data_IF_564532907685
#
_entry.id   IF_564532907685
#
_cell.length_a   1.000
_cell.length_b   1.000
_cell.length_c   1.000
_cell.angle_alpha   90.00
_cell.angle_beta   90.00
_cell.angle_gamma   90.00
#
_symmetry.space_group_name_H-M   'P 1'
#
loop_
_entity.id
_entity.type
_entity.pdbx_description
1 polymer ?
#
# COMPACT_ATOMS: atom_id res chain seq x y z
N UNK A 1 -5.89 -14.91 8.38
CA UNK A 1 -5.72 -13.17 7.89
C UNK A 1 -3.45 -13.23 8.04
N UNK A 2 -3.21 -12.57 7.29
CA UNK A 2 -1.58 -12.18 7.28
C UNK A 2 -1.50 -11.04 8.22
N UNK A 3 -0.70 -10.58 8.56
CA UNK A 3 -0.57 -8.97 8.95
C UNK A 3 0.64 -8.77 8.78
N UNK A 4 0.49 -7.36 7.81
CA UNK A 4 1.35 -6.75 7.82
C UNK A 4 1.99 -5.49 8.45
N UNK A 5 3.17 -5.11 8.61
CA UNK A 5 3.12 -3.35 8.90
C UNK A 5 3.59 -2.42 8.03
N UNK A 6 3.18 -1.19 8.04
CA UNK A 6 2.75 -0.04 6.88
C UNK A 6 3.28 0.73 7.08
N UNK A 7 4.08 1.58 6.43
CA UNK A 7 4.79 2.52 6.22
C UNK A 7 4.95 3.95 5.36
N UNK A 8 4.75 5.19 5.41
CA UNK A 8 4.69 6.06 4.65
C UNK A 8 6.04 7.00 4.84
N UNK A 9 6.51 6.84 6.23
CA UNK A 9 8.10 7.39 6.92
C UNK A 9 7.41 9.21 6.97
N UNK A 10 6.06 9.41 7.68
CA UNK A 10 6.30 10.50 8.00
C UNK A 10 6.55 11.09 9.09
N UNK A 11 7.42 12.28 8.49
CA UNK A 11 8.00 13.35 9.44
C UNK A 11 7.65 14.64 9.58
N UNK A 12 7.13 15.16 10.52
CA UNK A 12 6.15 16.08 11.55
C UNK A 12 7.16 17.64 11.35
N UNK A 13 6.73 18.03 10.61
CA UNK A 13 7.85 19.43 10.27
C UNK A 13 9.01 19.67 9.63
N UNK A 14 9.64 18.66 8.29
CA UNK A 14 10.66 18.17 8.17
C UNK A 14 11.62 19.73 7.75
N UNK A 15 10.82 20.71 7.23
CA UNK A 15 11.91 21.66 6.89
C UNK A 15 12.38 22.67 7.98
N UNK A 16 11.46 22.66 9.51
CA UNK A 16 12.33 22.66 10.10
C UNK A 16 13.09 22.21 11.38
N UNK A 17 13.14 20.53 10.74
CA UNK A 17 13.59 19.79 12.12
C UNK A 17 14.35 18.46 11.10
N UNK A 18 15.40 18.89 10.56
CA UNK A 18 15.61 17.74 9.57
C UNK A 18 16.33 16.45 10.16
N UNK A 19 16.54 16.94 11.59
CA UNK A 19 17.06 15.56 12.31
C UNK A 19 16.26 14.69 12.97
N UNK A 20 14.78 15.12 12.16
CA UNK A 20 13.73 14.00 12.41
C UNK A 20 13.47 12.75 11.26
N UNK A 21 14.22 13.58 10.66
CA UNK A 21 13.95 12.52 9.07
C UNK A 21 15.11 11.45 9.19
N UNK A 22 16.26 12.08 10.24
CA UNK A 22 17.24 10.51 10.45
C UNK A 22 16.30 9.64 11.50
N UNK A 23 16.01 10.35 12.56
CA UNK A 23 15.20 9.54 13.87
C UNK A 23 14.70 8.85 13.30
N UNK A 24 13.64 9.42 12.24
CA UNK A 24 12.61 8.37 11.79
C UNK A 24 12.54 7.47 11.13
N UNK A 25 13.98 7.04 9.87
CA UNK A 25 14.62 6.70 9.35
C UNK A 25 14.99 5.31 10.51
N UNK A 26 15.69 5.32 11.48
CA UNK A 26 16.50 4.41 12.38
C UNK A 26 15.40 3.98 13.36
N UNK A 27 14.23 4.83 13.22
CA UNK A 27 12.99 4.33 14.60
C UNK A 27 12.45 3.22 13.68
N UNK A 28 11.87 3.51 12.03
CA UNK A 28 11.23 2.67 11.52
C UNK A 28 12.13 1.40 11.14
N UNK A 29 13.54 1.27 11.48
CA UNK A 29 14.48 0.07 11.36
C UNK A 29 14.56 -0.99 12.45
N UNK A 30 14.06 -0.13 13.92
CA UNK A 30 13.84 -0.92 15.22
C UNK A 30 12.82 -1.39 15.18
N UNK A 31 11.38 -0.76 14.70
CA UNK A 31 9.97 -1.14 14.08
C UNK A 31 9.32 -2.08 13.68
N UNK A 32 10.37 -2.46 12.28
CA UNK A 32 10.50 -3.52 12.03
C UNK A 32 11.23 -4.77 12.55
N UNK A 33 12.41 -4.27 13.11
CA UNK A 33 13.23 -5.40 14.07
C UNK A 33 12.12 -6.16 14.85
N UNK A 34 11.00 -5.45 16.01
CA UNK A 34 10.09 -5.60 16.84
C UNK A 34 9.06 -6.33 15.86
N UNK A 35 8.62 -5.80 15.37
CA UNK A 35 7.47 -6.55 14.57
C UNK A 35 7.86 -7.60 13.80
N UNK A 36 9.09 -8.12 13.12
CA UNK A 36 9.22 -9.73 13.01
C UNK A 36 9.34 -10.45 14.18
N UNK A 37 10.02 -10.12 15.30
CA UNK A 37 9.45 -10.90 16.62
C UNK A 37 8.63 -11.17 17.09
N UNK A 38 7.39 -9.77 17.01
CA UNK A 38 6.07 -10.31 17.67
C UNK A 38 5.17 -11.10 16.56
N UNK A 39 5.51 -11.01 15.53
CA UNK A 39 4.96 -12.07 14.44
C UNK A 39 4.30 -11.31 13.56
N UNK A 40 4.59 -10.27 12.84
CA UNK A 40 3.89 -9.65 11.99
C UNK A 40 5.21 -10.46 10.52
N UNK A 41 4.21 -10.76 9.62
CA UNK A 41 4.70 -11.56 8.26
C UNK A 41 5.28 -10.50 6.98
N UNK A 42 4.87 -9.38 7.30
CA UNK A 42 5.03 -8.12 5.88
C UNK A 42 5.37 -7.28 6.29
N UNK A 43 6.48 -6.20 5.94
CA UNK A 43 6.81 -5.14 5.79
C UNK A 43 6.57 -4.48 4.71
N UNK A 44 5.49 -3.07 4.51
CA UNK A 44 5.51 -2.44 3.42
C UNK A 44 5.73 -1.05 3.30
N UNK A 45 6.15 -0.27 2.39
CA UNK A 45 6.31 0.97 2.43
C UNK A 45 5.73 1.30 0.86
N UNK A 46 5.36 2.90 0.74
CA UNK A 46 5.31 3.39 -0.33
C UNK A 46 6.53 3.76 -0.74
N UNK A 47 6.47 4.51 -2.25
CA UNK A 47 7.14 5.43 -2.72
C UNK A 47 6.31 6.73 -2.99
N UNK A 48 6.84 7.84 -2.34
CA UNK A 48 6.17 8.84 -2.67
C UNK A 48 7.54 10.16 -2.92
N UNK A 49 7.28 10.91 -3.48
CA UNK A 49 7.90 11.94 -4.01
C UNK A 49 7.52 13.65 -3.46
N UNK A 50 8.14 14.41 -3.53
CA UNK A 50 7.75 16.18 -3.06
C UNK A 50 6.71 16.13 -2.05
N UNK A 51 6.02 15.19 -1.51
CA UNK A 51 5.36 15.35 -0.30
C UNK A 51 5.50 15.68 1.02
N UNK A 52 6.32 16.26 1.13
CA UNK A 52 6.85 17.33 2.27
C UNK A 52 5.67 17.10 3.73
N UNK A 53 5.93 16.57 4.70
CA UNK A 53 5.15 16.48 5.75
C UNK A 53 3.80 15.38 5.47
N UNK A 54 3.76 14.64 4.44
CA UNK A 54 2.82 13.19 4.10
C UNK A 54 3.97 12.24 4.30
N UNK A 55 5.31 11.79 3.46
CA UNK A 55 5.63 10.86 3.11
C UNK A 55 7.05 11.31 2.47
N UNK A 56 8.17 10.66 3.34
CA UNK A 56 9.70 10.59 3.22
C UNK A 56 10.34 9.56 2.48
N UNK A 57 9.44 8.86 1.78
CA UNK A 57 9.81 7.43 1.17
C UNK A 57 10.17 7.62 -0.36
N UNK A 58 10.85 8.31 -0.65
CA UNK A 58 11.46 8.39 -1.84
C UNK A 58 12.32 7.77 -3.04
N UNK A 59 12.75 6.76 -1.78
CA UNK A 59 13.77 5.49 -2.38
C UNK A 59 13.80 4.55 -1.21
N UNK A 60 12.52 3.73 -1.65
CA UNK A 60 12.06 2.98 -0.38
C UNK A 60 13.23 1.52 -0.93
N UNK A 61 13.43 1.32 -2.04
CA UNK A 61 14.66 0.32 -2.00
C UNK A 61 16.00 0.47 -0.83
N UNK A 62 16.24 1.21 -1.13
CA UNK A 62 17.62 1.50 -0.05
C UNK A 62 17.08 1.31 1.24
N UNK A 63 15.60 1.62 1.80
CA UNK A 63 15.38 0.67 2.96
C UNK A 63 15.28 -0.61 3.05
N UNK A 64 14.76 -1.04 2.37
CA UNK A 64 14.61 -2.48 1.62
C UNK A 64 16.11 -3.10 1.97
N UNK A 65 16.97 -2.55 1.54
CA UNK A 65 17.83 -3.33 1.24
C UNK A 65 18.47 -3.62 3.04
N UNK A 66 18.70 -2.58 3.82
CA UNK A 66 18.81 -2.04 5.33
C UNK A 66 17.99 -3.54 5.80
N UNK A 67 16.74 -3.29 5.37
CA UNK A 67 15.54 -4.26 6.31
C UNK A 67 16.04 -6.03 5.96
N UNK A 68 16.28 -6.09 5.09
CA UNK A 68 16.26 -7.26 4.11
C UNK A 68 17.70 -8.04 4.80
N UNK A 69 18.73 -7.44 5.63
CA UNK A 69 19.60 -7.93 6.37
C UNK A 69 19.75 -7.82 7.89
N UNK A 70 18.17 -6.98 8.13
CA UNK A 70 18.06 -6.57 9.64
C UNK A 70 16.78 -8.11 10.07
N UNK A 71 16.20 -8.41 9.13
CA UNK A 71 15.51 -9.78 9.10
C UNK A 71 15.38 -11.16 8.35
N UNK A 72 14.71 -11.70 9.08
CA UNK A 72 15.18 -13.06 8.45
C UNK A 72 13.73 -13.91 8.00
N UNK A 73 12.37 -13.41 8.20
CA UNK A 73 11.26 -13.78 8.06
C UNK A 73 10.47 -13.01 7.27
N UNK A 74 10.23 -12.17 8.35
CA UNK A 74 9.20 -10.79 7.25
C UNK A 74 9.23 -10.59 6.09
N UNK A 75 8.34 -10.53 4.86
CA UNK A 75 8.65 -10.08 3.65
C UNK A 75 8.37 -8.89 3.41
N UNK A 76 9.03 -8.53 2.43
CA UNK A 76 9.28 -7.36 1.74
C UNK A 76 8.16 -6.48 0.58
N UNK A 77 7.56 -5.86 0.83
CA UNK A 77 6.67 -5.17 -0.13
C UNK A 77 6.71 -3.71 -0.50
N UNK A 78 6.33 -3.47 -1.73
CA UNK A 78 6.32 -2.68 -2.31
C UNK A 78 4.79 -2.31 -2.31
N UNK A 79 4.63 -1.07 -1.56
CA UNK A 79 3.15 -0.73 -1.43
C UNK A 79 2.74 0.69 -2.09
N UNK A 80 3.67 1.41 -3.13
CA UNK A 80 3.56 0.60 -4.37
C UNK A 80 5.09 1.10 -4.97
N UNK A 81 5.83 0.57 -6.08
CA UNK A 81 6.44 1.09 -6.76
C UNK A 81 5.72 2.29 -7.82
N UNK A 82 6.11 3.23 -8.05
CA UNK A 82 5.52 4.10 -9.12
C UNK A 82 5.93 3.63 -10.79
N UNK A 83 5.62 2.95 -11.77
CA UNK A 83 5.75 2.23 -12.83
C UNK A 83 5.98 3.14 -14.02
N UNK A 84 5.17 4.64 -14.08
CA UNK A 84 5.20 5.66 -15.03
C UNK A 84 6.54 5.93 -15.15
N UNK A 85 7.34 6.27 -16.58
CA UNK A 85 8.54 6.63 -16.82
C UNK A 85 8.09 8.02 -17.02
N UNK A 86 9.02 9.14 -16.39
CA UNK A 86 10.70 8.61 -15.79
C UNK A 86 10.33 8.53 -14.53
N UNK A 87 9.22 8.17 -13.52
CA UNK A 87 9.62 7.98 -12.33
C UNK A 87 10.65 6.57 -12.02
N UNK A 88 10.44 5.77 -13.04
CA UNK A 88 11.28 4.59 -12.67
C UNK A 88 11.53 3.87 -14.51
N UNK A 89 12.40 3.55 -14.69
CA UNK A 89 13.07 2.98 -15.58
C UNK A 89 12.26 1.07 -15.64
N UNK A 90 11.85 0.50 -16.33
CA UNK A 90 10.95 -0.79 -16.30
C UNK A 90 12.07 -1.74 -15.63
N UNK A 91 13.13 -1.56 -16.74
CA UNK A 91 14.43 -2.66 -16.51
C UNK A 91 15.11 -1.90 -15.40
N UNK A 92 15.37 -1.33 -15.13
CA UNK A 92 15.82 -1.09 -13.52
C UNK A 92 15.12 -1.30 -12.23
N UNK A 93 13.96 -1.49 -12.12
CA UNK A 93 12.76 -2.10 -11.47
C UNK A 93 12.99 -3.73 -11.25
N UNK A 94 13.53 -4.27 -12.55
CA UNK A 94 13.44 -5.53 -12.50
C UNK A 94 14.56 -6.14 -11.87
N UNK A 95 16.14 -5.23 -11.80
CA UNK A 95 17.37 -5.73 -11.52
C UNK A 95 17.31 -5.19 -10.31
N UNK A 96 16.81 -4.37 -9.48
CA UNK A 96 16.60 -3.41 -8.02
C UNK A 96 15.56 -4.81 -7.50
N UNK A 97 14.31 -5.25 -8.16
CA UNK A 97 13.71 -5.89 -7.44
C UNK A 97 14.42 -7.41 -7.17
N UNK A 98 15.59 -8.00 -8.05
CA UNK A 98 15.78 -9.21 -8.28
C UNK A 98 16.97 -9.00 -7.34
N UNK A 99 17.72 -7.94 -7.46
CA UNK A 99 18.74 -7.69 -6.57
C UNK A 99 18.32 -7.86 -4.83
N UNK A 100 17.56 -7.22 -4.41
CA UNK A 100 16.64 -7.62 -3.12
C UNK A 100 16.04 -8.91 -2.96
N UNK A 101 15.68 -9.27 -3.99
CA UNK A 101 14.99 -10.96 -3.72
C UNK A 101 16.24 -11.68 -3.51
N UNK A 102 17.10 -11.76 -4.20
CA UNK A 102 18.50 -12.33 -3.87
C UNK A 102 18.54 -12.18 -1.90
N UNK A 103 19.08 -10.93 -2.10
CA UNK A 103 19.35 -10.37 -0.91
C UNK A 103 18.71 -10.65 0.64
N UNK A 104 17.24 -10.90 0.05
CA UNK A 104 16.54 -11.35 1.36
C UNK A 104 16.00 -12.79 1.27
N UNK A 105 16.57 -13.75 0.71
CA UNK A 105 16.60 -14.98 -0.08
C UNK A 105 14.97 -14.99 -0.22
N UNK A 106 14.05 -14.30 -0.92
CA UNK A 106 13.27 -14.45 -1.89
C UNK A 106 11.73 -14.31 -1.16
N UNK A 107 12.01 -13.20 -0.12
CA UNK A 107 10.95 -12.58 0.55
C UNK A 107 10.58 -11.44 -0.17
N UNK A 108 10.77 -10.99 -1.25
CA UNK A 108 10.09 -9.72 -1.95
C UNK A 108 8.72 -10.06 -2.44
N UNK A 109 7.93 -8.88 -2.36
CA UNK A 109 6.80 -8.58 -2.38
C UNK A 109 6.38 -7.24 -3.86
N UNK A 110 5.83 -7.43 -4.90
CA UNK A 110 6.21 -6.81 -5.58
C UNK A 110 4.74 -5.61 -6.31
N UNK A 111 4.20 -4.52 -5.77
CA UNK A 111 3.30 -3.50 -5.90
C UNK A 111 3.46 -2.40 -6.51
N UNK A 112 2.31 -2.38 -7.13
CA UNK A 112 2.86 -1.16 -8.57
C UNK A 112 1.44 -0.26 -8.87
N UNK A 113 2.40 1.23 -8.71
CA UNK A 113 0.88 1.79 -8.85
C UNK A 113 1.43 3.11 -10.07
N UNK A 114 0.90 4.34 -10.12
CA UNK A 114 0.40 5.04 -10.96
C UNK A 114 1.03 6.34 -10.78
N UNK A 115 0.56 6.34 -9.38
CA UNK A 115 0.91 7.87 -8.51
C UNK A 115 -0.83 8.33 -8.81
N UNK A 116 -1.20 9.54 -8.20
CA UNK A 116 -2.08 9.81 -8.01
C UNK A 116 -2.51 11.24 -7.54
N UNK A 117 -1.22 11.90 -7.18
CA UNK A 117 -0.98 13.46 -6.86
C UNK A 117 -0.25 14.00 -8.11
N UNK A 118 -0.78 15.66 -8.40
CA UNK A 118 0.16 16.54 -9.21
C UNK A 118 1.25 17.07 -8.88
N UNK A 119 1.43 16.92 -7.98
CA UNK A 119 2.77 17.11 -7.10
C UNK A 119 3.88 16.12 -7.75
N UNK A 120 3.79 15.03 -7.83
CA UNK A 120 4.66 14.00 -8.44
C UNK A 120 4.32 14.28 -9.67
N UNK A 121 3.25 14.06 -10.45
CA UNK A 121 3.56 14.23 -11.89
C UNK A 121 3.74 14.91 -12.18
N UNK A 122 3.49 16.55 -11.84
CA UNK A 122 4.08 17.53 -12.48
C UNK A 122 5.64 17.60 -12.07
N UNK A 123 5.86 17.32 -11.45
CA UNK A 123 7.70 17.02 -10.63
C UNK A 123 8.35 16.58 -11.60
N UNK A 124 7.85 14.99 -12.21
CA UNK A 124 8.74 14.27 -12.96
C UNK A 124 8.07 14.74 -14.61
N UNK A 125 6.85 15.72 -14.89
CA UNK A 125 6.69 15.93 -16.18
C UNK A 125 5.75 14.67 -17.02
N UNK A 126 5.03 13.92 -16.08
CA UNK A 126 4.27 12.57 -16.14
C UNK A 126 3.08 13.48 -17.15
N UNK A 127 2.37 13.34 -18.34
CA UNK A 127 0.55 13.61 -18.16
C UNK A 127 0.05 12.81 -17.48
N UNK A 128 -0.84 13.18 -16.48
CA UNK A 128 -2.17 12.27 -15.98
C UNK A 128 -2.56 11.44 -16.75
N UNK A 129 -3.07 11.92 -18.55
CA UNK A 129 -4.17 10.93 -19.16
C UNK A 129 -3.06 9.82 -19.53
N UNK A 130 -1.76 9.79 -19.44
CA UNK A 130 -0.83 9.00 -19.87
C UNK A 130 -0.37 8.09 -18.98
N UNK A 131 -1.10 8.26 -17.71
CA UNK A 131 -0.28 7.36 -16.37
C UNK A 131 -0.39 5.69 -16.51
N UNK A 132 -1.79 5.49 -17.16
CA UNK A 132 -2.32 4.40 -17.22
C UNK A 132 -1.57 3.66 -18.35
N UNK A 133 -1.44 3.94 -19.54
CA UNK A 133 -0.51 3.35 -20.70
C UNK A 133 0.90 3.23 -20.45
N UNK A 134 1.60 3.93 -19.73
CA UNK A 134 2.99 3.93 -19.27
C UNK A 134 2.98 3.15 -17.74
N UNK A 135 2.27 2.90 -17.26
CA UNK A 135 2.02 1.71 -16.53
C UNK A 135 1.77 0.09 -17.03
N UNK A 136 0.97 -0.03 -17.71
CA UNK A 136 1.12 -0.83 -18.75
C UNK A 136 2.15 -1.30 -19.58
N UNK A 137 2.29 -0.54 -20.45
CA UNK A 137 3.22 -0.77 -20.88
C UNK A 137 4.75 -1.26 -19.99
N UNK A 138 4.90 -0.25 -19.00
CA UNK A 138 6.63 -0.96 -17.79
C UNK A 138 5.87 -2.39 -17.26
N UNK A 139 4.78 -2.77 -17.04
CA UNK A 139 4.16 -4.02 -17.03
C UNK A 139 4.45 -5.34 -17.40
N UNK A 140 4.25 -5.01 -19.10
CA UNK A 140 4.59 -5.43 -20.35
C UNK A 140 5.86 -5.95 -20.18
N UNK A 141 7.12 -5.09 -20.05
CA UNK A 141 8.99 -5.21 -19.92
C UNK A 141 9.02 -5.82 -18.58
N UNK A 142 9.02 -5.24 -17.23
CA UNK A 142 8.77 -6.80 -16.04
C UNK A 142 8.53 -7.76 -16.04
N UNK A 143 7.34 -7.97 -16.80
CA UNK A 143 6.43 -9.73 -17.23
C UNK A 143 7.43 -10.26 -18.04
N UNK A 144 7.91 -9.61 -19.15
CA UNK A 144 8.66 -10.01 -20.26
C UNK A 144 10.00 -10.69 -19.76
N UNK A 145 10.89 -9.51 -19.20
CA UNK A 145 12.00 -10.28 -18.31
C UNK A 145 12.20 -11.25 -17.51
N UNK A 146 10.99 -11.11 -16.57
CA UNK A 146 10.83 -12.05 -15.60
C UNK A 146 10.27 -13.71 -16.14
N UNK A 147 9.82 -13.77 -17.20
CA UNK A 147 9.14 -14.57 -17.75
C UNK A 147 10.07 -15.27 -19.03
N UNK A 148 11.23 -14.64 -19.39
CA UNK A 148 12.84 -14.95 -20.17
C UNK A 148 13.41 -16.09 -19.47
N UNK A 149 13.88 -17.36 -19.96
CA UNK A 149 14.25 -18.25 -19.44
C UNK A 149 15.93 -17.43 -18.51
N UNK A 150 16.58 -16.58 -19.55
CA UNK A 150 18.20 -16.48 -18.76
C UNK A 150 18.14 -14.72 -18.91
N UNK A 151 16.97 -13.92 -18.75
CA UNK A 151 16.77 -12.70 -18.70
C UNK A 151 17.28 -12.21 -20.20
N UNK A 152 17.75 -12.36 -21.49
CA UNK A 152 17.35 -11.79 -22.60
C UNK A 152 15.93 -11.64 -22.97
N UNK A 153 15.78 -10.54 -23.62
CA UNK A 153 15.15 -9.66 -23.84
C UNK A 153 15.19 -8.40 -24.64
N UNK A 154 13.85 -8.02 -25.38
CA UNK A 154 13.86 -6.89 -26.18
C UNK A 154 12.63 -6.65 -26.19
N UNK A 155 12.15 -5.39 -26.50
CA UNK A 155 10.86 -4.31 -26.31
C UNK A 155 10.66 -3.56 -27.34
N UNK A 156 9.70 -3.10 -27.81
CA UNK A 156 9.20 -1.86 -29.35
C UNK A 156 7.87 -1.68 -28.74
N UNK A 157 7.61 -0.43 -28.02
CA UNK A 157 6.56 0.35 -27.51
C UNK A 157 6.11 1.11 -28.07
N UNK A 158 5.31 2.09 -27.63
CA UNK A 158 5.20 3.19 -27.21
C UNK A 158 6.07 4.50 -26.80
N UNK A 159 6.26 4.04 -25.08
CA UNK A 159 7.17 5.19 -24.67
C UNK A 159 8.87 4.25 -24.66
N UNK A 160 8.96 3.21 -24.67
CA UNK A 160 10.28 2.24 -24.98
C UNK A 160 10.68 1.50 -26.07
N UNK A 161 11.97 1.62 -26.60
CA UNK A 161 12.34 1.00 -27.33
C UNK A 161 13.69 0.02 -26.88
N UNK A 162 13.68 -0.91 -26.92
CA UNK A 162 14.84 -1.33 -26.08
C UNK A 162 15.28 -2.56 -26.92
N UNK A 163 16.68 -2.58 -27.68
CA UNK A 163 17.23 -3.46 -28.19
C UNK A 163 17.52 -4.83 -27.38
N UNK A 164 17.70 -6.00 -27.50
CA UNK A 164 18.09 -6.94 -27.21
C UNK A 164 19.38 -7.00 -26.23
N UNK A 165 19.20 -7.31 -24.75
CA UNK A 165 20.23 -7.34 -24.02
C UNK A 165 19.51 -8.56 -23.63
N UNK A 166 20.27 -8.29 -21.85
CA UNK A 166 20.24 -9.69 -20.68
C UNK A 166 20.56 -8.88 -20.13
N UNK A 167 19.23 -9.11 -19.02
CA UNK A 167 19.55 -8.08 -17.75
C UNK A 167 19.37 -8.95 -16.79
N UNK A 168 20.03 -8.71 -15.53
CA UNK A 168 20.92 -9.37 -14.81
C UNK A 168 20.70 -8.34 -13.59
N UNK A 169 20.43 -8.89 -12.12
CA UNK A 169 20.39 -10.23 -11.54
C UNK A 169 18.92 -10.87 -12.08
N UNK A 170 17.88 -11.91 -12.17
CA UNK A 170 17.29 -12.49 -12.06
C UNK A 170 16.53 -13.13 -10.89
N UNK A 171 15.17 -12.83 -10.36
CA UNK A 171 15.00 -13.06 -9.09
C UNK A 171 15.26 -15.01 -8.75
N UNK A 172 15.25 -15.08 -7.24
CA UNK A 172 15.21 -16.82 -6.93
C UNK A 172 13.90 -16.85 -6.61
N UNK A 173 12.83 -16.15 -6.31
CA UNK A 173 11.77 -16.34 -6.50
C UNK A 173 10.91 -16.96 -7.59
N UNK A 174 10.65 -18.45 -8.03
CA UNK A 174 9.61 -18.84 -9.24
C UNK A 174 8.80 -18.72 -9.44
N UNK A 175 7.72 -18.76 -10.08
CA UNK A 175 8.60 -18.19 -11.59
C UNK A 175 8.79 -16.44 -11.36
N UNK A 176 8.55 -15.68 -10.90
CA UNK A 176 8.49 -14.51 -10.28
C UNK A 176 8.01 -14.09 -8.73
N UNK A 177 8.58 -12.80 -8.13
CA UNK A 177 7.77 -12.36 -6.95
C UNK A 177 6.39 -11.82 -6.91
N UNK A 178 5.50 -12.26 -6.16
CA UNK A 178 4.05 -11.76 -6.43
C UNK A 178 4.06 -10.86 -6.66
N UNK A 179 2.93 -9.89 -7.82
CA UNK A 179 2.81 -8.76 -7.90
C UNK A 179 1.22 -8.35 -7.15
N UNK A 180 1.47 -6.67 -7.10
CA UNK A 180 0.18 -6.66 -6.45
C UNK A 180 -0.32 -5.07 -7.07
N UNK A 181 -1.32 -4.27 -7.02
CA UNK A 181 -1.43 -3.40 -7.67
C UNK A 181 -2.07 -2.18 -6.50
N UNK A 182 -1.84 -1.12 -6.56
CA UNK A 182 -2.74 -0.47 -5.37
C UNK A 182 -4.05 0.11 -6.50
N UNK A 183 -4.79 0.05 -5.81
CA UNK A 183 -6.53 0.67 -6.08
C UNK A 183 -7.52 1.28 -4.64
N UNK A 184 -7.86 2.47 -5.57
CA UNK A 184 -8.71 3.56 -4.89
C UNK A 184 -9.85 3.26 -5.26
N UNK A 185 -10.53 3.31 -6.86
CA UNK A 185 -12.19 2.71 -6.80
C UNK A 185 -12.09 1.49 -7.82
N UNK A 186 -13.47 1.50 -7.38
CA UNK A 186 -14.01 0.55 -7.56
C UNK A 186 -13.40 -0.26 -8.97
N UNK A 187 -13.50 0.19 -10.06
CA UNK A 187 -13.17 -0.31 -11.31
C UNK A 187 -11.67 -0.19 -11.41
N UNK A 188 -10.58 -0.13 -10.38
CA UNK A 188 -9.28 -0.48 -10.54
C UNK A 188 -9.38 -1.62 -9.66
N UNK A 189 -10.44 -2.47 -8.65
CA UNK A 189 -10.47 -3.38 -7.86
C UNK A 189 -10.38 -4.52 -9.10
N UNK A 190 -11.81 -4.45 -9.91
CA UNK A 190 -11.99 -5.07 -10.55
C UNK A 190 -10.89 -5.43 -11.54
N UNK A 191 -10.31 -4.22 -12.56
CA UNK A 191 -9.07 -4.43 -13.06
C UNK A 191 -7.87 -5.44 -12.62
N UNK A 192 -7.56 -4.96 -10.93
CA UNK A 192 -6.66 -5.98 -10.80
C UNK A 192 -6.82 -7.67 -10.95
N UNK A 193 -7.93 -7.80 -10.41
CA UNK A 193 -8.72 -9.10 -10.63
C UNK A 193 -8.60 -9.27 -12.46
N UNK A 194 -8.78 -8.67 -13.07
CA UNK A 194 -9.05 -9.18 -14.48
C UNK A 194 -7.52 -9.61 -15.15
N UNK A 195 -6.19 -8.60 -14.19
CA UNK A 195 -4.88 -8.60 -14.64
C UNK A 195 -4.34 -9.81 -14.12
N UNK A 196 -4.50 -10.20 -12.79
CA UNK A 196 -4.37 -11.44 -12.14
C UNK A 196 -3.68 -11.20 -11.15
N UNK A 197 -3.63 -9.80 -10.81
CA UNK A 197 -2.74 -8.95 -9.63
C UNK A 197 -3.11 -9.43 -8.41
N UNK A 198 -2.32 -9.11 -7.02
CA UNK A 198 -2.63 -8.96 -5.96
C UNK A 198 -3.90 -7.77 -5.48
N UNK A 199 -4.37 -7.36 -5.08
CA UNK A 199 -4.75 -6.15 -4.71
C UNK A 199 -4.65 -5.57 -3.13
N UNK A 200 -4.28 -4.11 -3.28
CA UNK A 200 -3.51 -3.48 -2.17
C UNK A 200 -4.63 -2.16 -2.15
N UNK A 201 -5.45 -2.03 -0.97
CA UNK A 201 -6.24 -1.52 -1.18
C UNK A 201 -6.26 -0.18 0.37
N UNK A 202 -7.30 0.33 0.95
CA UNK A 202 -7.01 0.99 2.41
C UNK A 202 -8.81 1.38 3.33
N UNK A 203 -8.50 1.63 4.10
CA UNK A 203 -10.00 1.80 5.10
C UNK A 203 -9.96 3.55 5.24
N UNK A 204 -9.08 4.36 4.85
CA UNK A 204 -9.44 5.68 5.45
C UNK A 204 -9.98 6.16 4.28
N UNK A 205 -11.11 6.43 5.18
CA UNK A 205 -12.41 7.20 4.59
C UNK A 205 -13.34 6.04 3.39
N UNK A 206 -13.26 4.90 4.40
CA UNK A 206 -13.45 3.67 3.40
C UNK A 206 -14.68 3.29 4.39
N UNK A 207 -15.78 2.61 4.69
CA UNK A 207 -16.10 1.90 5.53
C UNK A 207 -15.70 0.40 5.03
N UNK A 208 -15.72 -0.52 6.10
CA UNK A 208 -15.51 -1.86 5.81
C UNK A 208 -16.43 -2.56 4.70
N UNK A 209 -17.55 -2.30 5.17
CA UNK A 209 -18.85 -2.69 3.89
C UNK A 209 -18.21 -2.20 3.00
N UNK A 210 -18.48 -1.03 2.23
CA UNK A 210 -17.84 -0.54 1.25
C UNK A 210 -16.26 -0.73 0.52
N UNK A 211 -15.54 -1.62 1.41
CA UNK A 211 -14.30 -2.47 0.72
C UNK A 211 -14.72 -3.48 0.70
N UNK A 212 -15.53 -4.08 1.75
CA UNK A 212 -15.91 -5.43 1.48
C UNK A 212 -16.53 -5.61 -0.52
N UNK A 213 -17.60 -4.71 -1.09
CA UNK A 213 -18.09 -4.71 -2.34
C UNK A 213 -17.00 -4.50 -3.31
N UNK A 214 -16.01 -3.76 -3.06
CA UNK A 214 -14.84 -3.34 -3.96
C UNK A 214 -14.14 -4.81 -3.75
N UNK A 215 -13.84 -5.61 -2.83
CA UNK A 215 -12.66 -6.63 -2.58
C UNK A 215 -13.70 -7.51 -3.28
N UNK A 216 -14.87 -7.95 -3.25
CA UNK A 216 -15.78 -9.07 -4.22
C UNK A 216 -15.81 -9.15 -5.65
N UNK A 217 -15.85 -8.04 -6.09
CA UNK A 217 -15.49 -7.51 -7.44
C UNK A 217 -14.32 -7.70 -7.89
N UNK A 218 -13.39 -7.78 -6.89
CA UNK A 218 -12.39 -8.27 -7.44
C UNK A 218 -12.11 -9.58 -7.45
N UNK A 219 -12.64 -10.18 -6.63
CA UNK A 219 -12.50 -11.82 -6.51
C UNK A 219 -13.78 -12.09 -7.31
N UNK A 220 -14.72 -11.38 -7.88
CA UNK A 220 -15.35 -12.02 -9.18
C UNK A 220 -14.44 -11.93 -10.46
N UNK A 221 -13.96 -10.56 -10.60
CA UNK A 221 -12.66 -10.57 -11.88
C UNK A 221 -12.19 -11.46 -12.05
N UNK A 222 -11.32 -11.74 -10.64
CA UNK A 222 -9.85 -12.61 -11.10
C UNK A 222 -10.26 -14.35 -11.53
N UNK A 223 -11.26 -14.46 -11.35
CA UNK A 223 -11.86 -15.70 -11.49
C UNK A 223 -11.98 -16.58 -13.14
N UNK A 224 -11.74 -15.06 -14.25
CA UNK A 224 -11.33 -15.09 -15.69
C UNK A 224 -10.16 -14.36 -15.58
N UNK A 225 -9.39 -14.42 -15.06
CA UNK A 225 -8.28 -13.41 -15.21
C UNK A 225 -7.21 -13.97 -16.56
N UNK A 226 -6.36 -12.55 -17.11
CA UNK A 226 -5.41 -12.98 -18.02
C UNK A 226 -4.48 -12.15 -17.81
N UNK A 227 -3.57 -13.36 -16.60
CA UNK A 227 -2.66 -12.63 -15.60
C UNK A 227 -1.62 -12.14 -16.33
N UNK A 228 -1.01 -10.93 -15.89
CA UNK A 228 0.49 -10.37 -16.54
C UNK A 228 1.31 -11.14 -16.26
N UNK A 229 1.88 -11.29 -15.06
CA UNK A 229 2.46 -12.37 -14.63
C UNK A 229 2.73 -14.06 -15.41
N UNK A 230 3.42 -15.03 -14.73
CA UNK A 230 3.02 -15.90 -14.91
C UNK A 230 2.40 -17.07 -13.89
N UNK A 231 1.74 -16.21 -13.31
CA UNK A 231 0.64 -16.83 -12.50
C UNK A 231 -0.20 -15.74 -11.69
N UNK A 232 -1.40 -16.27 -11.13
CA UNK A 232 -2.70 -15.28 -10.45
C UNK A 232 -2.33 -15.23 -9.34
N UNK A 233 -2.02 -14.00 -8.44
CA UNK A 233 -2.06 -13.55 -7.14
C UNK A 233 -3.45 -13.33 -6.11
N UNK A 234 -3.81 -14.38 -6.11
CA UNK A 234 -5.24 -14.30 -5.59
C UNK A 234 -5.23 -13.96 -3.99
N UNK A 235 -4.97 -12.68 -4.11
CA UNK A 235 -4.90 -12.29 -2.52
C UNK A 235 -5.28 -10.54 -2.59
N UNK A 236 -6.14 -10.10 -1.62
CA UNK A 236 -6.69 -8.69 -1.30
C UNK A 236 -5.95 -8.36 0.01
N UNK A 237 -4.94 -7.54 0.10
CA UNK A 237 -4.86 -6.20 1.22
C UNK A 237 -5.12 -5.07 1.12
N UNK A 238 -5.04 -4.99 2.40
CA UNK A 238 -6.17 -3.00 2.97
C UNK A 238 -5.02 -2.94 4.15
N UNK A 239 -4.92 -1.40 3.90
CA UNK A 239 -4.15 -0.75 5.16
C UNK A 239 -5.48 -0.20 5.70
N UNK A 240 -4.58 0.14 7.10
CA UNK A 240 -5.47 1.03 7.74
C UNK A 240 -4.21 1.72 8.67
N UNK A 241 -5.07 2.90 9.28
CA UNK A 241 -3.97 3.86 10.74
C UNK A 241 -5.01 2.85 11.38
N UNK A 242 -3.68 2.43 12.69
CA UNK A 242 -3.71 1.47 13.65
C UNK A 242 -3.08 2.23 15.09
N UNK A 243 -3.33 2.26 15.87
CA UNK A 243 -2.73 2.60 17.66
C UNK A 243 -3.47 1.73 18.54
N UNK A 244 -2.98 1.05 19.29
CA UNK A 244 -3.00 0.59 19.80
C UNK A 244 -2.38 1.03 21.76
N UNK A 245 -3.04 1.16 22.48
CA UNK A 245 -2.58 1.30 24.14
C UNK A 245 -3.44 0.47 25.17
N UNK A 246 -2.96 0.15 26.42
CA UNK A 246 -3.53 -0.26 27.40
C UNK A 246 -5.08 -0.38 27.80
N UNK A 247 -5.51 0.91 27.72
CA UNK A 247 -6.96 1.38 27.37
C UNK A 247 -7.23 1.86 25.84
N UNK A 248 -9.01 1.89 25.68
CA UNK A 248 -9.72 2.38 24.81
C UNK A 248 -9.10 4.15 24.97
N UNK A 249 -9.29 4.44 26.27
CA UNK A 249 -9.16 5.88 26.45
C UNK A 249 -7.70 6.50 26.07
N UNK A 250 -6.62 5.95 26.64
CA UNK A 250 -5.48 6.12 26.73
C UNK A 250 -5.08 6.34 24.77
N UNK A 251 -5.74 4.63 24.43
CA UNK A 251 -4.76 4.68 22.57
C UNK A 251 -5.85 5.95 21.72
N UNK A 252 -6.89 6.09 22.40
CA UNK A 252 -7.36 7.91 21.75
C UNK A 252 -6.48 9.11 21.82
N UNK A 253 -6.22 9.23 23.22
CA UNK A 253 -5.53 10.44 23.69
C UNK A 253 -4.20 10.54 22.91
N UNK A 254 -3.37 9.78 22.63
CA UNK A 254 -2.47 9.16 21.85
C UNK A 254 -2.54 10.09 20.60
N UNK A 255 -3.42 8.70 19.85
CA UNK A 255 -3.91 9.07 18.44
C UNK A 255 -4.16 10.17 17.43
N UNK A 256 -5.39 10.86 18.49
CA UNK A 256 -6.15 11.33 17.74
C UNK A 256 -5.69 12.81 16.86
N UNK A 257 -4.58 13.55 17.37
CA UNK A 257 -3.85 14.51 16.48
C UNK A 257 -2.84 13.98 15.19
N UNK A 258 -2.60 12.80 15.53
CA UNK A 258 -1.78 12.65 14.17
C UNK A 258 -2.87 11.96 13.48
N UNK A 259 -3.99 11.00 13.81
CA UNK A 259 -4.76 10.19 12.79
C UNK A 259 -5.54 11.48 12.21
N UNK A 260 -5.53 12.52 12.98
CA UNK A 260 -6.57 13.51 12.34
C UNK A 260 -5.86 14.38 11.12
N UNK A 261 -4.97 14.93 11.83
CA UNK A 261 -3.54 15.26 10.88
C UNK A 261 -3.65 14.41 9.45
N UNK A 262 -2.75 12.95 9.33
CA UNK A 262 -3.29 12.49 8.35
C UNK A 262 -4.04 12.82 7.51
N UNK A 263 -5.52 12.67 8.20
CA UNK A 263 -6.78 12.63 7.32
C UNK A 263 -6.65 13.89 6.43
N UNK A 264 -6.71 15.32 7.59
CA UNK A 264 -6.44 16.63 7.07
C UNK A 264 -5.62 16.49 5.88
N UNK A 265 -4.27 15.85 5.99
CA UNK A 265 -3.82 16.15 5.24
C UNK A 265 -3.60 15.13 3.45
N UNK A 266 -4.41 14.17 3.61
CA UNK A 266 -5.13 13.29 2.57
C UNK A 266 -6.05 14.22 2.03
N UNK A 267 -7.12 14.80 2.44
CA UNK A 267 -8.08 15.74 2.45
C UNK A 267 -7.53 16.81 1.20
N UNK A 268 -6.45 17.84 2.12
CA UNK A 268 -5.72 18.89 1.33
C UNK A 268 -5.06 18.80 0.07
N UNK A 269 -4.36 17.15 -0.25
CA UNK A 269 -3.94 16.52 -1.02
C UNK A 269 -4.99 16.07 -2.22
N UNK A 270 -6.21 15.40 -1.70
CA UNK A 270 -7.11 15.64 -2.46
C UNK A 270 -8.05 16.87 -2.72
N UNK A 271 -8.19 18.51 -1.98
CA UNK A 271 -8.71 19.06 -2.49
C UNK A 271 -9.31 19.92 -3.52
N UNK A 272 -8.31 19.88 -4.56
CA UNK A 272 -8.47 20.33 -5.98
C UNK A 272 -9.02 19.40 -6.76
N UNK A 273 -9.30 18.55 -6.36
CA UNK A 273 -10.44 17.52 -6.75
C UNK A 273 -11.74 18.03 -6.27
N UNK A 274 -11.88 17.77 -5.21
CA UNK A 274 -13.53 18.33 -4.34
C UNK A 274 -13.73 19.97 -4.94
N UNK A 275 -12.87 20.84 -5.29
CA UNK A 275 -13.44 22.24 -5.87
C UNK A 275 -13.63 21.88 -7.14
N UNK A 276 -13.01 20.72 -8.26
CA UNK A 276 -12.84 20.69 -9.32
C UNK A 276 -14.06 20.92 -9.66
N UNK A 277 -14.76 19.47 -8.95
CA UNK A 277 -16.23 18.73 -9.17
C UNK A 277 -16.99 19.78 -8.44
N UNK A 278 -16.94 20.76 -7.47
CA UNK A 278 -18.12 22.15 -7.05
C UNK A 278 -18.59 22.90 -8.26
N UNK A 279 -17.14 22.69 -8.96
CA UNK A 279 -16.71 24.63 -10.05
C UNK A 279 -17.60 24.04 -11.48
N UNK A 280 -17.85 22.66 -11.84
CA UNK A 280 -17.71 22.32 -13.07
C UNK A 280 -16.51 21.90 -13.98
N UNK A 281 -15.63 22.27 -13.39
CA UNK A 281 -13.99 22.20 -13.77
C UNK A 281 -14.01 20.91 -14.14
N UNK A 282 -13.46 20.52 -15.68
CA UNK A 282 -12.92 18.76 -15.53
C UNK A 282 -11.79 18.61 -14.69
N UNK A 283 -12.16 18.11 -13.72
CA UNK A 283 -10.81 17.45 -13.16
C UNK A 283 -9.43 16.86 -13.66
N UNK A 284 -9.46 16.19 -15.23
CA UNK A 284 -9.07 15.65 -15.52
C UNK A 284 -8.16 17.17 -16.69
N UNK A 285 -8.18 18.11 -16.57
CA UNK A 285 -7.63 18.96 -17.35
C UNK A 285 -6.10 19.43 -16.92
N UNK A 286 -5.51 19.28 -17.84
CA UNK A 286 -4.00 18.78 -18.26
C UNK A 286 -3.55 20.05 -17.19
N UNK A 287 -3.89 21.40 -17.82
CA UNK A 287 -3.08 22.69 -17.04
C UNK A 287 -3.27 23.06 -15.37
N UNK A 288 -4.12 21.76 -14.47
CA UNK A 288 -4.24 22.20 -13.34
C UNK A 288 -4.14 20.96 -12.49
N UNK A 289 -3.46 19.99 -13.36
CA UNK A 289 -3.44 18.67 -12.75
C UNK A 289 -4.37 17.80 -12.52
N UNK A 290 -4.33 16.87 -12.33
CA UNK A 290 -6.04 15.99 -12.47
C UNK A 290 -5.70 15.02 -11.13
N UNK A 291 -6.38 14.77 -10.37
CA UNK A 291 -6.37 13.97 -8.87
C UNK A 291 -7.49 12.77 -9.46
N UNK A 292 -7.66 11.38 -9.25
CA UNK A 292 -8.82 10.01 -9.75
C UNK A 292 -9.64 10.58 -8.75
N UNK A 293 -10.64 9.72 -9.09
CA UNK A 293 -12.59 9.62 -8.51
C UNK A 293 -11.82 9.50 -7.01
N UNK A 294 -11.98 10.63 -6.77
CA UNK A 294 -11.97 10.67 -4.49
C UNK A 294 -13.05 10.86 -4.83
N UNK A 295 -14.05 11.44 -4.97
CA UNK A 295 -15.25 11.78 -4.12
C UNK A 295 -16.60 10.30 -3.89
N UNK A 296 -15.83 9.15 -4.46
CA UNK A 296 -16.99 8.32 -4.39
C UNK A 296 -15.92 7.17 -3.21
N UNK A 297 -15.23 7.35 -2.77
CA UNK A 297 -15.13 7.38 -1.54
C UNK A 297 -15.06 8.27 0.27
N UNK A 298 -15.73 9.06 0.11
CA UNK A 298 -16.42 10.15 0.43
C UNK A 298 -18.19 10.21 0.78
N UNK A 299 -18.66 9.38 -0.10
CA UNK A 299 -20.04 9.21 0.10
C UNK A 299 -20.28 8.75 1.39
N UNK A 300 -21.23 9.40 1.99
CA UNK A 300 -22.00 9.06 3.19
C UNK A 300 -21.27 10.14 4.05
N UNK A 301 -19.72 10.71 4.24
CA UNK A 301 -19.28 11.61 5.27
C UNK A 301 -18.86 13.10 4.70
N UNK A 302 -19.08 13.70 5.40
CA UNK A 302 -18.67 15.38 5.59
C UNK A 302 -17.49 15.63 5.46
N UNK A 303 -16.10 16.08 4.51
CA UNK A 303 -15.30 15.68 4.85
C UNK A 303 -14.31 16.90 6.70
N UNK A 304 -15.28 18.08 6.24
CA UNK A 304 -15.28 19.04 7.29
C UNK A 304 -15.79 18.60 8.49
N UNK A 305 -16.50 17.62 9.13
CA UNK A 305 -16.65 16.96 10.10
C UNK A 305 -16.49 15.51 10.52
N UNK A 306 -15.33 15.31 10.02
CA UNK A 306 -14.47 13.78 10.44
C UNK A 306 -14.22 14.09 11.50
N UNK A 307 -14.13 13.46 12.80
CA UNK A 307 -13.39 13.42 14.15
C UNK A 307 -12.67 11.54 14.07
N UNK A 308 -12.12 11.58 15.25
CA UNK A 308 -11.55 9.87 15.80
C UNK A 308 -12.47 9.03 15.90
N UNK A 309 -13.87 10.02 16.56
CA UNK A 309 -15.14 8.74 16.61
C UNK A 309 -15.80 8.58 15.59
N UNK A 310 -15.75 9.42 14.64
CA UNK A 310 -16.44 9.47 13.60
C UNK A 310 -15.71 7.98 12.99
N UNK A 311 -14.53 8.20 12.40
CA UNK A 311 -13.69 7.24 12.06
C UNK A 311 -13.28 5.92 12.88
N UNK A 312 -13.36 5.75 14.12
CA UNK A 312 -13.66 4.45 14.68
C UNK A 312 -15.08 3.94 14.92
N UNK A 313 -16.25 4.76 14.65
CA UNK A 313 -17.55 3.96 14.64
C UNK A 313 -17.41 3.49 13.36
N UNK A 314 -16.85 4.51 12.63
CA UNK A 314 -17.35 3.94 11.23
C UNK A 314 -16.04 2.56 9.97
N UNK A 315 -15.50 2.14 11.68
CA UNK A 315 -14.70 1.35 11.19
C UNK A 315 -13.81 1.34 10.08
N UNK A 316 -13.26 2.55 9.98
CA UNK A 316 -12.50 3.31 9.02
C UNK A 316 -10.54 3.74 9.42
N UNK A 317 -11.08 3.13 10.89
CA UNK A 317 -9.38 3.39 11.41
C UNK A 317 -9.01 1.86 12.84
N UNK A 318 -8.21 1.71 13.35
CA UNK A 318 -7.94 0.47 14.46
C UNK A 318 -7.73 1.35 15.64
N UNK A 319 -8.58 1.43 16.90
CA UNK A 319 -7.89 2.29 17.60
C UNK A 319 -8.65 1.76 19.07
N UNK A 320 -7.73 1.76 19.81
CA UNK A 320 -8.38 0.87 21.70
C UNK A 320 -7.34 0.25 21.55
N UNK A 321 -7.75 -0.39 23.12
CA UNK A 321 -7.50 -1.73 23.48
C UNK A 321 -7.15 -2.84 22.94
N UNK A 322 -6.29 -3.90 23.34
CA UNK A 322 -6.24 -4.90 22.15
C UNK A 322 -7.76 -5.82 21.84
N UNK A 323 -8.48 -5.44 22.79
CA UNK A 323 -10.09 -6.21 23.05
C UNK A 323 -10.80 -5.16 22.11
N UNK A 324 -10.62 -4.04 21.93
CA UNK A 324 -11.26 -3.24 21.22
C UNK A 324 -10.57 -3.35 19.54
N UNK A 325 -9.38 -3.70 18.96
CA UNK A 325 -9.15 -3.64 18.22
C UNK A 325 -9.58 -5.33 17.53
N UNK A 326 -9.34 -6.25 18.25
CA UNK A 326 -9.61 -7.48 17.68
C UNK A 326 -11.20 -7.14 17.37
N UNK A 327 -12.37 -6.64 18.14
CA UNK A 327 -13.61 -6.57 17.41
C UNK A 327 -13.57 -6.19 16.48
N UNK A 328 -12.91 -4.20 15.90
CA UNK A 328 -12.79 -4.17 15.06
C UNK A 328 -12.27 -4.49 13.85
N UNK A 329 -11.55 -5.57 14.39
CA UNK A 329 -10.68 -6.02 12.90
C UNK A 329 -11.47 -7.29 12.66
N UNK A 330 -12.56 -7.59 13.49
CA UNK A 330 -13.26 -9.36 13.31
C UNK A 330 -14.36 -8.27 12.42
N UNK A 331 -15.10 -7.43 13.00
CA UNK A 331 -16.20 -6.61 11.56
C UNK A 331 -15.66 -5.87 10.63
N UNK A 332 -14.41 -5.86 10.35
CA UNK A 332 -13.46 -5.76 8.82
C UNK A 332 -13.36 -6.48 7.83
N UNK A 333 -13.03 -8.18 9.01
CA UNK A 333 -12.86 -8.99 8.13
C UNK A 333 -13.87 -9.71 8.08
N UNK A 334 -15.27 -9.62 8.60
CA UNK A 334 -16.19 -10.10 8.09
C UNK A 334 -16.85 -9.68 6.78
N UNK A 335 -16.80 -7.97 6.92
CA UNK A 335 -17.29 -7.44 5.61
C UNK A 335 -16.21 -7.19 4.40
N UNK A 336 -15.20 -7.76 4.55
CA UNK A 336 -13.98 -7.36 3.49
C UNK A 336 -13.33 -8.54 3.05
N UNK A 337 -13.07 -9.59 4.39
CA UNK A 337 -12.49 -10.91 3.75
C UNK A 337 -11.16 -10.59 3.32
N UNK A 338 -10.33 -10.17 3.87
CA UNK A 338 -9.19 -9.65 3.61
C UNK A 338 -7.90 -10.90 3.90
N UNK A 339 -6.74 -11.37 3.05
CA UNK A 339 -6.12 -12.18 3.06
C UNK A 339 -4.90 -11.42 3.64
N UNK A 340 -5.01 -10.21 3.83
CA UNK A 340 -3.97 -9.65 4.53
C UNK A 340 -4.27 -8.27 5.01
N UNK A 341 -4.04 -7.75 6.22
CA UNK A 341 -4.04 -6.45 6.83
C UNK A 341 -2.98 -5.49 6.87
N UNK A 342 -2.59 -4.63 6.87
CA UNK A 342 -1.70 -3.75 6.83
C UNK A 342 -1.79 -2.75 7.59
N UNK A 343 -1.37 -3.16 8.73
CA UNK A 343 -0.92 -2.45 10.17
C UNK A 343 -0.44 -0.97 10.03
N UNK A 344 -0.67 0.58 9.64
CA UNK A 344 -0.07 1.72 9.54
C UNK A 344 -0.07 2.20 10.82
N UNK A 345 1.36 1.85 11.70
CA UNK A 345 1.49 2.11 13.22
C UNK A 345 2.40 3.51 13.52
N UNK A 346 2.94 3.75 12.74
CA UNK A 346 4.13 4.83 12.67
C UNK A 346 3.62 5.94 11.64
N UNK A 347 3.10 7.17 12.22
CA UNK A 347 2.23 8.23 11.57
C UNK A 347 2.39 9.49 12.30
N UNK A 348 3.45 10.75 11.63
CA UNK A 348 2.86 12.15 12.06
C UNK A 348 3.98 12.35 13.34
N UNK A 349 3.30 12.60 14.25
CA UNK A 349 3.82 12.84 15.68
C UNK A 349 3.52 12.12 16.77
N UNK A 350 3.30 10.54 16.63
CA UNK A 350 3.19 9.77 17.37
C UNK A 350 4.61 9.09 17.97
N UNK A 351 4.98 9.33 19.09
CA UNK A 351 6.02 9.24 19.86
C UNK A 351 6.83 7.56 19.38
N UNK A 352 8.10 7.56 19.42
CA UNK A 352 8.68 6.00 19.00
C UNK A 352 8.24 4.81 19.83
N UNK A 353 8.48 5.56 21.40
CA UNK A 353 7.90 4.67 22.36
C UNK A 353 6.53 3.77 22.15
N UNK A 354 5.76 5.10 21.76
CA UNK A 354 4.09 4.71 22.18
C UNK A 354 3.90 3.44 20.84
N UNK A 355 4.44 3.88 19.65
CA UNK A 355 4.59 2.78 18.39
C UNK A 355 4.76 1.40 18.78
N UNK A 356 5.98 1.59 19.51
CA UNK A 356 6.84 0.15 20.10
C UNK A 356 5.63 -0.61 20.60
N UNK A 357 5.01 0.29 21.58
CA UNK A 357 4.39 -0.42 22.54
C UNK A 357 3.48 -0.73 22.00
N UNK A 358 2.65 0.13 20.91
CA UNK A 358 1.53 -0.55 20.28
C UNK A 358 1.57 -2.36 19.45
N UNK A 359 2.98 -1.69 18.51
CA UNK A 359 3.52 -3.02 17.84
C UNK A 359 3.63 -4.14 18.71
N UNK A 360 4.13 -4.13 19.97
CA UNK A 360 4.44 -5.25 20.88
C UNK A 360 2.55 -5.67 21.23
N UNK A 361 1.82 -5.01 21.74
CA UNK A 361 0.40 -5.13 22.18
C UNK A 361 -0.41 -5.95 21.00
N UNK A 362 -0.15 -5.29 19.59
CA UNK A 362 -1.14 -6.08 18.57
C UNK A 362 -0.30 -7.45 18.45
N UNK A 363 1.23 -7.67 17.95
CA UNK A 363 1.83 -9.10 18.11
C UNK A 363 1.28 -9.59 19.48
N UNK A 364 1.30 -9.43 20.79
CA UNK A 364 0.72 -10.20 21.68
C UNK A 364 -0.38 -10.74 21.66
N UNK A 365 -1.62 -10.00 21.26
CA UNK A 365 -3.28 -9.83 21.47
C UNK A 365 -3.36 -10.24 20.34
N UNK A 366 -3.65 -9.53 19.12
CA UNK A 366 -3.90 -9.61 18.01
C UNK A 366 -3.71 -10.55 17.36
N UNK A 367 -2.91 -10.29 16.50
CA UNK A 367 -2.06 -11.81 15.70
C UNK A 367 -2.33 -13.22 15.84
N UNK A 368 -2.09 -13.29 17.53
CA UNK A 368 -2.30 -15.08 17.79
C UNK A 368 -4.11 -14.85 17.52
N UNK A 369 -5.16 -14.02 17.81
CA UNK A 369 -5.78 -14.37 18.39
C UNK A 369 -6.90 -14.30 16.46
N UNK A 370 -6.44 -14.02 15.39
CA UNK A 370 -6.25 -14.33 14.60
C UNK A 370 -6.07 -15.56 13.58
N UNK A 371 -4.61 -15.80 13.83
CA UNK A 371 -4.06 -17.20 13.57
C UNK A 371 -4.63 -18.70 14.00
N UNK A 372 -5.50 -18.24 15.14
CA UNK A 372 -5.91 -19.51 15.64
C UNK A 372 -7.66 -18.97 15.35
N UNK A 373 -7.74 -18.47 14.67
CA UNK A 373 -9.59 -18.36 13.76
C UNK A 373 -9.15 -19.19 12.48
N UNK A 374 -9.82 -20.68 12.30
CA UNK A 374 -9.86 -21.46 11.04
C UNK A 374 -10.23 -20.38 9.98
N UNK A 375 -9.84 -20.71 8.79
CA UNK A 375 -9.75 -20.07 7.29
C UNK A 375 -11.38 -20.50 7.15
N UNK A 376 -12.26 -19.71 6.99
CA UNK A 376 -13.95 -20.73 6.52
C UNK A 376 -13.52 -20.63 5.38
N UNK A 377 -14.09 -21.62 5.03
CA UNK A 377 -14.32 -22.85 3.83
C UNK A 377 -14.68 -21.66 2.78
N UNK A 378 -14.01 -21.27 1.93
CA UNK A 378 -13.90 -20.39 0.94
C UNK A 378 -15.65 -21.51 0.28
N UNK A 379 -16.78 -20.92 0.43
CA UNK A 379 -18.23 -21.27 -0.09
C UNK A 379 -17.64 -20.75 -1.79
N UNK A 380 -17.12 -21.96 -2.03
CA UNK A 380 -17.10 -22.55 -3.69
C UNK A 380 -16.97 -24.23 -3.74
N UNK A 381 -18.33 -24.52 -3.20
CA UNK A 381 -18.37 -25.76 -3.69
C UNK A 381 -19.92 -26.46 -3.56
N UNK A 382 -21.10 -25.68 -4.63
CA UNK A 382 -22.16 -25.79 -4.16
C UNK A 382 -23.05 -25.54 -5.44
N UNK A 383 -22.55 -26.25 -6.80
CA UNK A 383 -23.47 -26.35 -8.35
C UNK A 383 -22.66 -27.49 -8.70
N UNK A 384 -23.41 -28.63 -8.46
CA UNK A 384 -24.04 -29.59 -9.00
C UNK A 384 -25.14 -29.43 -9.84
#
# INVERSE_FOLDING_TARGET
MDFGIFYEIQVNSPLKHREREYQVFHDVLKQVDLAEQVGFSHFWTVEHHFQTGFAHSSAPEVLYGAISQRTSVIRIGHAVVLLPFPYNHPVRITERVATLDILSNGRVEVGTGRSATQVELGGFGIPYKETRARWEEALDIITSIWKSKDGTFSYKGKYFDIPERNVVPMPIQKPHPPMWVACTGEDTHELAGKLGLGLLSFTLLVSPEKLGRRVQAYRHAIKTAKPYGAFVNNKAGAFAMVHLADTDKQARDEAERSFMSYVNTTLRVNSAVIEAKKTGIDPKDPARGTVPDLPTQYEGLDPSKVTIDSLIDHGMCICGSPDTAIKQLERLQEAAQLDQFLAMMQFWAIPHERTMHAIELFGKHVIPHFRNVMPRESVAAAAD
#
